data_IF_004887354295
#
_entry.id   IF_004887354295
#
_cell.length_a   1.000
_cell.length_b   1.000
_cell.length_c   1.000
_cell.angle_alpha   90.00
_cell.angle_beta   90.00
_cell.angle_gamma   90.00
#
_symmetry.space_group_name_H-M   'P 1'
#
loop_
_entity.id
_entity.type
_entity.pdbx_description
1 polymer ?
#
# COMPACT_ATOMS: atom_id res chain seq x y z
N UNK A 1 -1.84 2.26 -1.31
CA UNK A 1 -0.03 2.36 -1.01
C UNK A 1 0.74 0.97 -0.67
N UNK A 2 1.75 0.11 -0.55
CA UNK A 2 2.41 -0.18 -0.10
C UNK A 2 3.93 0.79 0.74
N UNK A 3 3.99 0.05 1.64
CA UNK A 3 4.97 -0.19 2.61
C UNK A 3 5.89 -0.51 2.98
N UNK A 4 7.67 0.00 2.81
CA UNK A 4 8.78 -1.21 2.74
C UNK A 4 8.90 -1.97 4.14
N UNK A 5 8.71 -3.50 4.40
CA UNK A 5 8.42 -4.16 5.55
C UNK A 5 9.73 -4.13 6.37
N UNK A 6 11.21 -3.88 5.85
CA UNK A 6 11.91 -3.66 6.63
C UNK A 6 12.23 -1.97 7.30
N UNK A 7 11.78 -0.99 6.61
CA UNK A 7 11.38 0.32 6.82
C UNK A 7 10.22 0.19 7.82
N UNK A 8 9.38 -0.39 7.48
CA UNK A 8 8.04 0.07 8.69
C UNK A 8 8.62 -0.67 10.23
N UNK A 9 9.70 -1.89 10.27
CA UNK A 9 10.20 -2.33 11.39
C UNK A 9 11.30 -1.30 12.29
N UNK A 10 11.92 -0.66 11.46
CA UNK A 10 13.12 0.23 11.80
C UNK A 10 11.89 1.49 11.89
N UNK A 11 11.04 2.01 11.67
CA UNK A 11 9.97 3.36 11.83
C UNK A 11 9.56 3.17 13.32
N UNK A 12 8.69 1.95 13.16
CA UNK A 12 7.78 1.32 14.47
C UNK A 12 7.90 0.32 14.87
N UNK A 13 8.55 0.10 15.85
CA UNK A 13 9.48 -1.36 16.01
C UNK A 13 8.15 -1.67 17.04
N UNK A 14 7.71 -1.08 17.58
CA UNK A 14 6.64 -1.33 18.39
C UNK A 14 5.15 -2.10 17.50
N UNK A 15 5.10 -1.73 16.02
CA UNK A 15 4.51 -2.31 15.00
C UNK A 15 3.87 -3.79 15.58
N UNK A 16 2.49 -4.63 16.01
CA UNK A 16 2.49 -5.75 16.21
C UNK A 16 3.35 -6.60 14.74
N UNK A 17 3.01 -6.39 13.45
CA UNK A 17 3.50 -7.27 13.16
C UNK A 17 4.91 -7.68 12.80
N UNK A 18 5.98 -6.47 13.01
CA UNK A 18 6.95 -5.97 13.54
C UNK A 18 7.40 -7.58 14.94
N UNK A 19 6.52 -6.91 16.18
CA UNK A 19 7.18 -7.33 17.29
C UNK A 19 6.65 -9.22 16.89
N UNK A 20 5.83 -9.37 16.34
CA UNK A 20 5.20 -11.12 16.15
C UNK A 20 6.58 -11.60 15.29
N UNK A 21 7.49 -10.93 14.45
CA UNK A 21 8.71 -11.35 13.82
C UNK A 21 7.24 -11.55 12.01
N UNK A 22 6.33 -11.03 12.18
CA UNK A 22 5.68 -11.35 10.75
C UNK A 22 5.98 -10.85 9.55
N UNK A 23 6.73 -9.56 9.75
CA UNK A 23 7.19 -8.70 8.88
C UNK A 23 8.61 -9.08 8.08
N UNK A 24 9.07 -9.45 8.87
CA UNK A 24 10.33 -10.17 8.68
C UNK A 24 10.22 -11.96 7.84
N UNK A 25 9.33 -12.44 8.44
CA UNK A 25 9.16 -13.43 7.52
C UNK A 25 8.13 -13.65 6.21
N UNK A 26 7.68 -12.04 6.00
CA UNK A 26 7.66 -11.45 4.84
C UNK A 26 8.77 -11.21 3.62
N UNK A 27 10.15 -11.27 4.23
CA UNK A 27 10.95 -10.90 3.74
C UNK A 27 11.25 -9.34 3.30
N UNK A 28 12.24 -8.98 2.46
CA UNK A 28 12.36 -8.05 1.73
C UNK A 28 11.81 -7.60 0.52
N UNK A 29 10.81 -6.79 1.53
CA UNK A 29 9.38 -6.87 0.24
C UNK A 29 8.46 -5.46 0.64
N UNK A 30 7.76 -5.16 -0.15
CA UNK A 30 6.64 -4.21 -0.21
C UNK A 30 5.74 -4.90 0.56
N UNK A 31 5.03 -4.39 1.45
CA UNK A 31 3.96 -5.11 1.90
C UNK A 31 2.43 -3.88 1.30
N UNK A 32 1.30 -4.40 1.33
CA UNK A 32 0.32 -3.68 1.04
C UNK A 32 -0.11 -3.03 2.55
N UNK A 33 -0.44 -1.52 2.26
CA UNK A 33 -0.93 -0.63 3.60
C UNK A 33 -2.43 -0.74 3.29
N UNK A 34 -3.24 0.39 2.26
CA UNK A 34 -4.78 -0.15 1.71
C UNK A 34 -4.39 1.13 1.20
N UNK A 35 -5.96 0.80 0.04
CA UNK A 35 -6.54 1.94 -0.50
C UNK A 35 -7.10 3.01 0.15
N UNK A 36 -6.84 4.47 0.03
CA UNK A 36 -7.26 5.14 1.17
C UNK A 36 -7.58 6.41 0.08
N UNK A 37 -9.01 6.52 0.29
CA UNK A 37 -9.66 8.04 -0.37
C UNK A 37 -9.07 9.54 -0.11
N UNK A 38 -8.79 10.06 -1.24
CA UNK A 38 -9.01 11.61 -1.28
C UNK A 38 -9.58 12.14 -1.57
N UNK A 39 -9.89 13.84 -0.67
CA UNK A 39 -9.30 14.27 0.34
C UNK A 39 -8.44 13.26 1.68
N UNK A 40 -7.93 13.02 2.33
CA UNK A 40 -7.24 12.13 3.00
C UNK A 40 -8.39 12.51 5.02
N UNK A 41 -9.76 13.36 4.25
CA UNK A 41 -10.56 13.58 5.35
C UNK A 41 -11.93 13.05 5.16
N UNK A 42 -12.14 12.44 3.96
CA UNK A 42 -13.07 11.04 4.05
C UNK A 42 -12.55 9.86 4.53
N UNK A 43 -12.74 10.07 5.48
CA UNK A 43 -12.43 8.64 6.19
C UNK A 43 -14.12 7.93 7.44
N UNK A 44 -14.04 7.09 7.47
CA UNK A 44 -15.17 6.26 8.57
C UNK A 44 -16.37 6.41 8.25
N UNK A 45 -16.96 6.79 7.06
CA UNK A 45 -18.20 7.22 5.75
C UNK A 45 -18.90 6.20 6.89
N UNK A 46 -20.06 6.31 7.35
CA UNK A 46 -21.12 5.82 7.71
C UNK A 46 -20.91 4.83 8.71
N UNK A 47 -19.82 4.96 9.18
CA UNK A 47 -19.07 4.46 10.21
C UNK A 47 -19.87 5.19 11.93
N UNK A 48 -20.07 4.19 12.86
CA UNK A 48 -20.32 4.95 14.02
C UNK A 48 -19.22 5.58 14.69
N UNK A 49 -19.36 6.36 15.39
CA UNK A 49 -17.79 7.24 15.67
C UNK A 49 -18.17 7.00 17.37
N UNK A 50 -16.28 7.06 17.70
CA UNK A 50 -16.17 6.51 19.03
C UNK A 50 -15.74 5.18 19.76
N UNK A 51 -15.69 4.14 18.25
CA UNK A 51 -15.46 2.85 18.74
C UNK A 51 -13.71 2.85 18.10
N UNK A 52 -13.12 2.25 18.94
CA UNK A 52 -11.46 1.41 18.42
C UNK A 52 -11.93 0.33 17.53
N UNK A 53 -11.49 0.50 16.23
CA UNK A 53 -10.55 -0.36 15.34
C UNK A 53 -10.81 -2.23 15.92
N UNK A 54 -10.14 -2.06 17.11
CA UNK A 54 -10.11 -3.43 17.47
C UNK A 54 -11.53 -3.88 18.46
N UNK A 55 -12.33 -3.29 18.72
CA UNK A 55 -13.73 -3.13 19.38
C UNK A 55 -14.77 -3.31 17.96
N UNK A 56 -14.49 -3.59 17.14
CA UNK A 56 -15.24 -3.35 15.90
C UNK A 56 -15.22 -5.04 15.56
N UNK A 57 -16.53 -5.23 14.53
CA UNK A 57 -16.62 -7.06 14.47
C UNK A 57 -15.96 -7.01 12.87
N UNK A 58 -14.70 -8.28 13.01
CA UNK A 58 -13.95 -8.91 12.33
C UNK A 58 -14.44 -8.74 10.53
N UNK A 59 -14.13 -7.57 9.52
CA UNK A 59 -14.82 -8.25 8.37
C UNK A 59 -14.93 -9.52 7.49
N UNK A 60 -16.01 -10.11 6.94
CA UNK A 60 -16.16 -10.67 6.17
C UNK A 60 -15.79 -11.14 5.22
N UNK A 61 -14.58 -11.76 4.65
CA UNK A 61 -14.26 -11.44 3.37
C UNK A 61 -13.80 -13.49 3.20
N UNK A 62 -14.32 -13.90 2.04
CA UNK A 62 -13.93 -15.14 1.06
C UNK A 62 -12.46 -15.40 1.29
N UNK A 63 -12.25 -16.88 1.52
CA UNK A 63 -10.96 -17.28 1.54
C UNK A 63 -10.24 -17.07 1.27
N UNK A 64 -10.41 -16.78 -0.59
CA UNK A 64 -9.42 -16.66 -1.21
C UNK A 64 -8.67 -15.20 -1.32
N UNK A 65 -9.33 -14.10 -0.80
CA UNK A 65 -9.20 -12.77 -0.26
C UNK A 65 -8.30 -12.73 1.11
N UNK A 66 -8.65 -13.58 1.92
CA UNK A 66 -8.55 -13.78 3.36
C UNK A 66 -6.77 -13.77 3.17
N UNK A 67 -6.46 -15.37 2.29
CA UNK A 67 -5.49 -16.20 2.09
C UNK A 67 -4.42 -15.04 1.18
N UNK A 68 -5.32 -14.18 0.49
CA UNK A 68 -3.92 -13.04 0.31
C UNK A 68 -3.44 -11.77 1.03
N UNK A 69 -4.52 -11.49 1.12
CA UNK A 69 -4.15 -10.91 2.71
C UNK A 69 -2.90 -11.26 3.97
N UNK A 70 -3.37 -12.40 4.16
CA UNK A 70 -2.25 -12.99 4.64
C UNK A 70 -0.82 -12.99 4.18
N UNK A 71 -0.42 -12.95 2.66
CA UNK A 71 1.10 -12.98 2.49
C UNK A 71 1.10 -11.52 1.97
N UNK A 72 0.91 -10.59 2.83
CA UNK A 72 0.63 -8.95 1.88
C UNK A 72 0.82 -8.21 3.15
N UNK A 73 -0.10 -8.76 4.14
CA UNK A 73 -0.54 -7.19 5.32
C UNK A 73 0.90 -7.80 6.68
N UNK A 74 1.42 -6.53 7.00
CA UNK A 74 2.00 -7.06 8.23
C UNK A 74 0.85 -7.20 9.21
N UNK A 75 -0.07 -7.09 9.68
CA UNK A 75 -1.22 -7.82 10.68
C UNK A 75 -2.54 -7.67 9.78
N UNK A 76 -2.40 -8.74 9.74
CA UNK A 76 -3.91 -9.48 8.79
C UNK A 76 -4.70 -9.28 9.88
N UNK A 77 -5.06 -9.62 10.95
CA UNK A 77 -6.27 -9.36 12.04
C UNK A 77 -6.68 -8.22 12.35
N UNK A 78 -5.32 -6.77 12.89
CA UNK A 78 -5.66 -5.61 12.75
C UNK A 78 -6.14 -4.70 11.10
N UNK A 79 -5.17 -4.86 10.96
CA UNK A 79 -5.49 -4.24 9.18
C UNK A 79 -6.09 -4.37 8.64
N UNK A 80 -6.66 -5.39 8.48
CA UNK A 80 -8.48 -5.66 7.63
C UNK A 80 -9.30 -4.82 8.11
N UNK A 81 -9.44 -5.08 9.41
CA UNK A 81 -10.35 -4.33 10.12
C UNK A 81 -10.32 -2.69 10.25
N UNK A 82 -9.03 -2.10 10.33
CA UNK A 82 -8.69 -1.10 10.36
C UNK A 82 -8.81 -0.39 9.13
N UNK A 83 -8.41 -0.70 8.09
CA UNK A 83 -8.16 -0.51 6.59
C UNK A 83 -10.05 -0.17 6.44
N UNK A 84 -10.53 -1.33 6.23
CA UNK A 84 -11.96 -1.61 5.94
C UNK A 84 -12.78 0.07 6.58
N UNK A 85 -13.15 -0.05 7.96
CA UNK A 85 -13.49 0.97 8.36
C UNK A 85 -13.47 2.28 8.21
N UNK A 86 -11.85 2.45 8.33
CA UNK A 86 -11.31 3.64 7.75
C UNK A 86 -11.43 4.40 6.71
N UNK A 87 -11.11 3.42 6.07
CA UNK A 87 -10.97 3.59 4.50
C UNK A 87 -11.94 2.94 3.48
N UNK A 88 -11.81 1.87 3.67
CA UNK A 88 -12.88 0.90 2.49
C UNK A 88 -14.43 1.17 2.48
N UNK A 89 -15.19 1.93 4.01
CA UNK A 89 -16.79 2.50 3.90
C UNK A 89 -16.92 3.23 3.04
N UNK A 90 -15.90 3.72 2.61
CA UNK A 90 -15.71 5.56 1.67
C UNK A 90 -15.77 5.17 0.15
N UNK A 91 -15.22 3.72 0.04
CA UNK A 91 -14.80 3.27 -1.55
C UNK A 91 -16.44 3.17 -2.31
N UNK A 92 -17.17 3.20 -1.74
CA UNK A 92 -18.90 2.77 -2.86
C UNK A 92 -18.40 1.31 -3.08
N UNK A 93 -17.54 -0.16 -2.73
CA UNK A 93 -17.34 -1.02 -2.89
C UNK A 93 -17.63 -1.76 -2.01
N UNK A 94 -18.05 -3.55 -2.23
CA UNK A 94 -18.14 -4.01 -1.00
C UNK A 94 -16.91 -4.24 -0.17
N UNK A 95 -16.56 -5.36 1.14
CA UNK A 95 -15.03 -5.74 1.49
C UNK A 95 -14.56 -6.30 0.60
N UNK A 96 -14.91 -7.36 0.54
CA UNK A 96 -14.29 -8.32 -0.40
C UNK A 96 -13.97 -7.54 -1.89
N UNK A 97 -14.71 -6.96 -2.50
CA UNK A 97 -14.46 -5.92 -3.73
C UNK A 97 -12.71 -5.27 -3.54
N UNK A 98 -12.91 -4.36 -2.33
CA UNK A 98 -12.04 -3.54 -1.93
C UNK A 98 -11.02 -4.13 -1.69
N UNK A 99 -10.76 -5.02 -1.21
CA UNK A 99 -9.41 -5.67 -0.70
C UNK A 99 -9.05 -6.72 -1.93
N UNK A 100 -10.15 -7.38 -2.71
CA UNK A 100 -9.60 -8.35 -3.94
C UNK A 100 -9.38 -6.87 -4.83
N UNK A 101 -9.31 -5.62 -5.17
CA UNK A 101 -8.87 -4.56 -5.71
C UNK A 101 -7.11 -4.62 -5.00
N UNK A 102 -7.25 -4.12 -3.93
CA UNK A 102 -5.98 -3.46 -3.32
C UNK A 102 -4.90 -4.48 -3.17
N UNK A 103 -5.18 -6.29 -3.37
CA UNK A 103 -4.49 -7.42 -3.32
C UNK A 103 -3.68 -7.45 -4.53
N UNK A 104 -4.43 -7.40 -5.63
CA UNK A 104 -4.72 -7.68 -7.36
C UNK A 104 -3.58 -6.29 -7.80
N UNK A 105 -3.81 -5.24 -7.26
CA UNK A 105 -3.26 -3.75 -7.58
C UNK A 105 -1.74 -3.47 -6.93
N UNK A 106 -1.62 -4.20 -5.36
CA UNK A 106 -0.11 -4.75 -4.77
C UNK A 106 0.61 -5.78 -5.25
N UNK A 107 0.01 -6.34 -5.72
CA UNK A 107 0.25 -7.64 -6.45
C UNK A 107 1.26 -7.33 -7.57
N UNK A 108 0.65 -6.41 -8.74
CA UNK A 108 1.72 -5.98 -9.47
C UNK A 108 2.92 -4.93 -9.19
N UNK A 109 2.44 -4.38 -8.07
CA UNK A 109 3.21 -3.22 -7.78
C UNK A 109 4.16 -3.80 -6.98
N UNK A 110 4.56 -4.71 -6.63
CA UNK A 110 5.25 -5.29 -5.63
C UNK A 110 5.99 -6.25 -6.71
N UNK A 111 5.52 -6.93 -7.62
CA UNK A 111 6.35 -7.13 -8.94
C UNK A 111 7.46 -6.45 -9.78
N UNK A 112 6.80 -5.14 -9.67
CA UNK A 112 7.63 -3.91 -10.16
C UNK A 112 8.74 -3.75 -9.32
N UNK A 113 8.48 -3.37 -7.82
CA UNK A 113 9.35 -2.83 -7.49
C UNK A 113 10.05 -3.15 -6.16
N UNK A 114 9.82 -4.77 -6.49
CA UNK A 114 10.33 -4.97 -4.95
C UNK A 114 12.13 -5.46 -5.78
N UNK A 115 12.20 -5.82 -6.48
CA UNK A 115 13.54 -5.67 -6.98
C UNK A 115 14.69 -4.71 -6.81
N UNK A 116 14.26 -3.45 -6.89
CA UNK A 116 14.59 -2.53 -7.43
C UNK A 116 15.02 -1.74 -5.69
N UNK A 117 14.07 -1.95 -4.90
CA UNK A 117 13.98 -1.82 -3.40
C UNK A 117 14.75 -2.80 -2.86
N UNK A 118 15.15 -4.15 -3.00
CA UNK A 118 15.92 -4.97 -2.76
C UNK A 118 17.78 -4.76 -3.03
N UNK A 119 17.01 -4.23 -4.45
CA UNK A 119 18.80 -3.96 -4.41
C UNK A 119 19.57 -2.85 -4.15
N UNK A 120 18.58 -1.92 -3.49
CA UNK A 120 19.19 -0.86 -2.87
C UNK A 120 19.20 -1.29 -1.83
N UNK A 121 18.97 -2.34 -0.68
CA UNK A 121 19.37 -2.53 0.64
C UNK A 121 20.75 -2.19 1.13
N UNK A 122 20.57 -0.90 1.92
CA UNK A 122 21.54 -0.46 2.84
C UNK A 122 22.49 0.39 2.04
N UNK A 123 21.53 0.97 0.67
CA UNK A 123 21.68 2.05 0.03
C UNK A 123 20.91 3.08 -0.24
N UNK A 124 21.31 4.16 -0.44
CA UNK A 124 20.24 5.68 -0.98
C UNK A 124 19.40 4.62 -2.48
N UNK A 125 18.02 5.26 -2.23
CA UNK A 125 16.93 4.99 -3.85
C UNK A 125 16.51 6.65 -3.97
N UNK A 126 16.42 6.77 -5.52
CA UNK A 126 15.87 7.88 -5.74
C UNK A 126 14.36 7.83 -6.50
N UNK A 127 13.35 9.40 -5.84
CA UNK A 127 11.74 9.00 -6.38
C UNK A 127 11.92 8.61 -8.07
N UNK A 128 13.12 9.45 -8.52
CA UNK A 128 13.29 9.38 -10.18
C UNK A 128 13.58 8.04 -10.60
N UNK A 129 14.49 7.49 -9.86
CA UNK A 129 14.56 5.89 -9.99
C UNK A 129 13.79 5.01 -10.09
N UNK A 130 13.04 5.18 -9.13
CA UNK A 130 11.37 4.59 -8.75
C UNK A 130 10.39 4.73 -10.32
N UNK A 131 10.30 6.03 -10.24
CA UNK A 131 9.41 6.73 -11.39
C UNK A 131 9.71 5.75 -12.88
N UNK A 132 11.14 5.99 -12.68
CA UNK A 132 11.85 5.91 -14.46
C UNK A 132 11.39 3.96 -14.39
N UNK A 133 11.16 3.54 -13.10
CA UNK A 133 10.98 1.69 -13.33
C UNK A 133 9.51 1.10 -13.43
N UNK A 134 8.79 2.31 -12.77
CA UNK A 134 7.26 2.16 -12.83
C UNK A 134 6.75 2.97 -14.63
N UNK A 135 7.93 3.57 -15.14
CA UNK A 135 7.41 4.15 -16.47
C UNK A 135 7.74 3.08 -17.38
N UNK A 136 9.14 2.47 -17.11
CA UNK A 136 9.76 1.27 -18.06
C UNK A 136 8.45 -0.15 -17.93
N UNK A 137 7.48 -0.11 -16.97
CA UNK A 137 6.67 -1.66 -16.68
C UNK A 137 5.39 -1.04 -16.71
N UNK A 138 5.03 0.53 -16.82
CA UNK A 138 3.58 0.50 -17.03
C UNK A 138 3.55 1.31 -18.72
N UNK A 139 4.77 1.86 -18.75
CA UNK A 139 4.20 3.18 -19.97
C UNK A 139 4.47 4.90 -19.69
N UNK A 140 4.88 5.33 -20.38
CA UNK A 140 5.48 6.88 -20.17
C UNK A 140 4.45 7.36 -19.18
N UNK A 141 4.92 8.22 -18.42
CA UNK A 141 3.90 9.20 -17.23
C UNK A 141 3.36 8.04 -16.63
N UNK A 142 3.20 6.93 -16.54
CA UNK A 142 2.83 6.15 -15.50
C UNK A 142 3.82 6.61 -14.15
N UNK A 143 5.10 7.16 -13.91
CA UNK A 143 5.52 7.39 -13.13
C UNK A 143 5.00 8.57 -12.68
N UNK A 144 4.51 9.38 -12.92
CA UNK A 144 4.29 10.71 -12.32
C UNK A 144 2.81 10.59 -11.46
N UNK A 145 2.72 9.25 -11.35
CA UNK A 145 1.37 8.78 -10.20
C UNK A 145 2.24 8.26 -9.25
N UNK A 146 3.26 8.33 -9.09
CA UNK A 146 3.62 7.63 -8.00
C UNK A 146 4.75 8.22 -7.09
N UNK A 147 4.86 8.59 -6.11
CA UNK A 147 5.11 9.52 -4.85
C UNK A 147 5.97 9.01 -3.67
N UNK A 148 6.69 9.07 -3.08
CA UNK A 148 7.64 8.47 -2.20
C UNK A 148 7.06 9.28 -0.43
N UNK A 149 6.82 8.69 0.45
CA UNK A 149 7.12 9.32 1.44
C UNK A 149 8.47 8.41 2.29
N UNK A 150 8.77 9.09 3.27
CA UNK A 150 10.30 9.39 4.02
C UNK A 150 10.06 9.36 5.55
N UNK A 151 10.46 8.56 6.46
CA UNK A 151 10.34 8.84 7.98
C UNK A 151 11.59 8.63 8.61
N UNK A 152 12.43 9.53 9.83
CA UNK A 152 12.92 8.90 10.16
C UNK A 152 12.83 7.65 11.48
N UNK A 153 14.34 7.21 11.04
CA UNK A 153 14.24 6.25 11.51
C UNK A 153 15.75 6.55 12.74
N UNK A 154 16.25 5.62 13.36
CA UNK A 154 17.26 5.58 14.00
C UNK A 154 18.96 5.46 12.71
N UNK A 155 19.62 6.23 13.03
CA UNK A 155 20.49 6.68 11.54
C UNK A 155 20.08 7.69 10.78
N UNK A 156 18.67 8.13 10.62
CA UNK A 156 18.53 9.18 9.84
C UNK A 156 17.16 8.91 9.01
N UNK A 157 17.09 9.88 7.95
CA UNK A 157 15.73 9.63 7.01
C UNK A 157 16.02 7.81 6.06
N UNK A 158 15.14 7.48 6.47
CA UNK A 158 14.63 6.22 5.84
C UNK A 158 13.44 6.46 4.59
N UNK A 159 13.35 5.64 3.38
CA UNK A 159 12.09 5.44 2.43
C UNK A 159 11.30 4.28 3.37
N UNK A 160 10.38 4.86 3.26
CA UNK A 160 9.05 4.22 3.86
C UNK A 160 7.84 3.23 2.92
N UNK A 161 7.52 4.52 2.09
CA UNK A 161 6.51 4.01 1.73
C UNK A 161 6.42 4.60 0.15
N UNK A 162 5.61 3.64 -0.57
CA UNK A 162 5.08 4.13 -2.47
C UNK A 162 3.09 4.52 -2.42
N UNK A 163 3.50 5.52 -2.65
CA UNK A 163 2.01 5.86 -3.16
C UNK A 163 1.67 5.90 -4.10
N UNK A 164 0.70 5.42 -4.80
CA UNK A 164 0.43 4.90 -5.76
C UNK A 164 -0.95 5.94 -6.64
N UNK A 165 -1.05 7.08 -7.22
CA UNK A 165 -2.38 7.63 -7.22
C UNK A 165 -3.35 6.83 -8.35
N UNK A 166 -4.19 6.99 -8.27
CA UNK A 166 -5.56 5.92 -8.60
C UNK A 166 -6.82 6.46 -9.09
N UNK A 167 -7.52 6.03 -9.94
CA UNK A 167 -8.63 6.82 -10.33
C UNK A 167 -9.37 6.29 -8.92
N UNK A 168 -10.81 6.42 -8.57
CA UNK A 168 -12.11 5.87 -7.72
C UNK A 168 -11.78 4.53 -7.88
N UNK A 169 -12.25 3.90 -6.38
CA UNK A 169 -12.33 2.73 -6.27
C UNK A 169 -13.28 1.82 -7.64
N UNK A 170 -14.65 2.48 -7.78
CA UNK A 170 -15.67 2.27 -8.29
C UNK A 170 -14.82 1.83 -9.60
N UNK A 171 -14.14 2.74 -10.22
CA UNK A 171 -13.68 2.59 -11.54
C UNK A 171 -12.23 1.99 -11.98
N UNK A 172 -11.30 0.54 -10.61
CA UNK A 172 -10.79 -0.10 -10.84
C UNK A 172 -11.30 -1.22 -10.98
N UNK A 173 -12.35 -1.38 -11.76
CA UNK A 173 -12.66 -2.74 -12.33
C UNK A 173 -13.06 -2.67 -14.30
N UNK A 174 -13.01 -3.85 -15.02
CA UNK A 174 -13.38 -3.99 -16.23
C UNK A 174 -14.17 -5.52 -15.58
N UNK A 175 -15.69 -5.28 -16.37
CA UNK A 175 -16.18 -6.75 -16.06
C UNK A 175 -16.26 -7.08 -14.34
N UNK A 176 -15.73 -8.57 -14.65
CA UNK A 176 -15.74 -9.01 -12.97
C UNK A 176 -13.68 -9.02 -12.38
N UNK A 177 -12.98 -7.90 -13.32
CA UNK A 177 -11.25 -7.93 -13.17
C UNK A 177 -11.52 -6.88 -12.64
N UNK A 178 -10.15 -7.26 -12.03
CA UNK A 178 -9.22 -5.32 -11.54
C UNK A 178 -8.45 -5.01 -12.85
N UNK A 179 -8.87 -3.93 -12.84
CA UNK A 179 -7.91 -3.11 -14.34
C UNK A 179 -6.75 -3.07 -13.63
N UNK A 180 -5.57 -3.51 -14.89
CA UNK A 180 -4.51 -3.87 -14.68
C UNK A 180 -3.70 -2.76 -13.81
N UNK A 181 -2.52 -2.84 -13.04
CA UNK A 181 -2.06 -1.13 -12.37
C UNK A 181 -1.43 -0.33 -13.58
N UNK A 182 -0.96 -0.70 -14.57
CA UNK A 182 -0.65 0.33 -15.46
C UNK A 182 -1.66 1.24 -16.06
N UNK A 183 -3.13 0.61 -16.09
CA UNK A 183 -4.57 1.22 -16.83
C UNK A 183 -5.15 2.22 -15.67
N UNK A 184 -4.81 1.76 -14.37
CA UNK A 184 -5.35 2.37 -13.14
C UNK A 184 -4.14 3.52 -13.37
N UNK A 185 -3.01 3.65 -13.02
CA UNK A 185 -2.15 4.46 -13.22
C UNK A 185 -2.56 5.27 -13.94
N UNK A 186 -2.62 5.10 -15.54
CA UNK A 186 -2.57 6.24 -16.29
C UNK A 186 -4.08 7.21 -16.65
N UNK A 187 -4.98 6.33 -15.38
CA UNK A 187 -6.18 6.86 -15.10
C UNK A 187 -6.03 7.98 -13.68
N UNK A 188 -5.03 7.65 -12.85
CA UNK A 188 -4.94 8.68 -11.81
C UNK A 188 -4.65 9.97 -12.45
N UNK A 189 -4.78 10.98 -11.18
CA UNK A 189 -4.34 12.21 -11.01
C UNK A 189 -2.64 11.92 -10.87
N UNK A 190 -2.03 12.99 -11.48
CA UNK A 190 -0.64 13.05 -11.22
C UNK A 190 -0.31 13.57 -9.47
N UNK A 191 1.05 13.15 -9.09
CA UNK A 191 1.22 13.59 -7.49
C UNK A 191 2.63 14.13 -7.77
N UNK A 192 2.88 14.62 -6.81
CA UNK A 192 4.43 14.87 -6.45
C UNK A 192 4.96 13.85 -5.84
N UNK A 193 6.47 13.82 -6.35
CA UNK A 193 7.61 12.60 -6.06
C UNK A 193 7.53 12.73 -4.51
N UNK A 194 7.26 13.02 -3.60
CA UNK A 194 7.73 13.50 -2.30
C UNK A 194 8.96 13.47 -1.83
N UNK A 195 9.30 12.54 -0.99
CA UNK A 195 10.94 12.52 -0.56
C UNK A 195 11.77 12.26 -1.88
N UNK A 196 12.82 12.85 -2.48
CA UNK A 196 13.53 12.79 -3.28
C UNK A 196 14.78 11.88 -3.59
N UNK A 197 14.80 11.31 -2.21
CA UNK A 197 15.83 10.33 -2.01
C UNK A 197 15.71 10.19 -0.76
N UNK A 198 16.09 8.93 -0.22
CA UNK A 198 16.45 8.43 0.95
C UNK A 198 17.16 6.53 0.77
N UNK A 199 17.54 6.26 2.22
CA UNK A 199 18.21 5.01 2.41
C UNK A 199 17.14 4.25 2.45
N UNK A 200 17.41 2.72 2.11
CA UNK A 200 16.56 1.83 2.04
C UNK A 200 16.97 0.63 3.32
N UNK A 201 16.22 0.59 4.36
CA UNK A 201 17.01 -0.34 5.29
C UNK A 201 17.25 -1.90 5.10
#
# INVERSE_FOLDING_TARGET
MVTWGPSLCAVEPSNSGCRSGRVEQLGQSLILHGLWPQPSTEQYCDVPKGAPDRKRSPVPLPDDVTNRLQTMLSDPSMMTTHEWYAHGTCSGVTAPEYFGLATDLAQEAVRVLNPVFAASSGREISARSVRQTVDAAFGGGAGMRVGLSCKTAQGGEVFYEVKLSLPAVVDLRVGDSTLPLGKALSRGPTIGAGCGQARVP
#
